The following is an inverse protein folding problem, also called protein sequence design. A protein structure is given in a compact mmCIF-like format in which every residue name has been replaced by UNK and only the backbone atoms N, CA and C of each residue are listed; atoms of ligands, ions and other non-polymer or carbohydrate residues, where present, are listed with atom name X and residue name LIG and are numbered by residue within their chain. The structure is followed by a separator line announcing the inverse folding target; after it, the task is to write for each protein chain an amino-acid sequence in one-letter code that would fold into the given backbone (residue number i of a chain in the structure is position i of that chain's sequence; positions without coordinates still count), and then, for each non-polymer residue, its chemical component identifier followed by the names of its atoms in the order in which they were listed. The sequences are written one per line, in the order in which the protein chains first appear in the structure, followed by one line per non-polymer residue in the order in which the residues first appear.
data_IF_511108155303
#
_entry.id   IF_511108155303
#
_cell.length_a   1.000
_cell.length_b   1.000
_cell.length_c   1.000
_cell.angle_alpha   90.00
_cell.angle_beta   90.00
_cell.angle_gamma   90.00
#
_symmetry.space_group_name_H-M   'P 1'
#
loop_
_entity.id
_entity.type
_entity.pdbx_description
1 polymer ?
#
# COMPACT_ATOMS: atom_id res chain seq x y z
N UNK A 1 -9.48 13.64 4.29
CA UNK A 1 -9.48 14.04 2.98
C UNK A 1 -7.80 13.80 2.88
N UNK A 2 -7.11 14.76 3.53
CA UNK A 2 -5.58 15.04 3.43
C UNK A 2 -5.08 14.07 3.90
N UNK A 3 -5.10 13.24 5.10
CA UNK A 3 -4.20 12.03 5.36
C UNK A 3 -4.47 10.68 4.51
N UNK A 4 -5.32 10.75 3.81
CA UNK A 4 -5.39 9.92 2.44
C UNK A 4 -4.66 10.18 1.59
N UNK A 5 -4.78 11.78 1.22
CA UNK A 5 -3.95 12.11 -0.12
C UNK A 5 -2.52 11.55 0.38
N UNK A 6 -2.09 11.97 1.31
CA UNK A 6 -0.78 12.08 1.90
C UNK A 6 -0.40 10.63 2.15
N UNK A 7 -1.16 9.43 2.36
CA UNK A 7 -0.97 8.68 2.56
C UNK A 7 -0.70 7.62 0.80
N UNK A 8 -1.14 8.28 -0.19
CA UNK A 8 -0.61 8.05 -1.80
C UNK A 8 0.14 8.95 -2.45
N UNK A 9 1.58 8.71 -2.86
CA UNK A 9 1.84 9.52 -3.19
C UNK A 9 2.13 9.92 -4.94
N UNK A 10 1.09 8.39 -5.19
CA UNK A 10 0.46 8.81 -6.60
C UNK A 10 -0.42 7.90 -6.58
N UNK A 11 -1.37 7.81 -7.39
CA UNK A 11 -2.58 7.06 -7.79
C UNK A 11 -2.05 5.52 -8.04
N UNK A 12 -2.43 4.57 -7.43
CA UNK A 12 -2.00 3.19 -8.03
C UNK A 12 -2.71 3.05 -9.22
N UNK A 13 -2.24 1.67 -10.45
CA UNK A 13 -2.74 1.34 -11.04
C UNK A 13 -3.48 0.41 -10.86
N UNK A 14 -4.42 0.33 -10.84
CA UNK A 14 -5.80 -0.50 -10.21
C UNK A 14 -7.10 -1.13 -11.49
N UNK A 15 -6.02 -1.13 -12.52
CA UNK A 15 -7.05 -1.76 -14.16
C UNK A 15 -7.54 -3.07 -13.69
N UNK A 16 -6.94 -4.09 -12.94
CA UNK A 16 -6.67 -5.06 -12.77
C UNK A 16 -7.49 -5.92 -11.82
N UNK A 17 -8.10 -4.96 -10.78
CA UNK A 17 -7.72 -4.75 -9.39
C UNK A 17 -8.63 -5.30 -9.24
N UNK A 18 -9.26 -6.87 -8.40
CA UNK A 18 -10.84 -7.00 -7.98
C UNK A 18 -11.28 -6.85 -6.54
N UNK A 19 -10.37 -7.45 -5.76
CA UNK A 19 -10.80 -6.74 -4.54
C UNK A 19 -9.17 -6.03 -3.87
N UNK A 20 -9.73 -4.89 -3.38
CA UNK A 20 -8.57 -4.28 -2.47
C UNK A 20 -8.86 -4.05 -0.69
N UNK A 21 -8.26 -4.62 0.06
CA UNK A 21 -8.40 -3.88 1.35
C UNK A 21 -6.71 -3.89 1.97
N UNK A 22 -7.62 -2.29 2.81
CA UNK A 22 -6.31 -1.89 3.72
C UNK A 22 -6.65 -1.45 4.96
N UNK A 23 -5.45 -2.12 6.02
CA UNK A 23 -6.21 -1.68 6.95
C UNK A 23 -4.78 -1.21 7.87
N UNK A 24 -5.02 -0.41 9.10
CA UNK A 24 -3.68 0.51 10.08
C UNK A 24 -3.09 1.37 8.80
N UNK A 25 -1.71 1.47 9.16
CA UNK A 25 -1.08 3.04 9.03
C UNK A 25 -0.02 2.18 7.49
N UNK A 26 -0.89 2.45 6.44
CA UNK A 26 -0.63 1.98 5.39
C UNK A 26 0.01 3.54 4.26
N UNK A 27 1.66 3.21 3.88
CA UNK A 27 1.58 4.29 2.71
C UNK A 27 1.93 3.78 1.81
N UNK A 28 1.52 4.50 0.23
CA UNK A 28 1.60 4.06 -1.09
C UNK A 28 2.84 5.41 -1.60
N UNK A 29 4.22 4.77 -2.04
CA UNK A 29 4.71 4.93 -2.97
C UNK A 29 4.41 5.23 -4.69
N UNK A 30 4.74 6.07 -5.18
CA UNK A 30 4.52 6.47 -6.39
C UNK A 30 4.33 5.13 -7.91
N UNK A 31 3.19 5.05 -8.38
CA UNK A 31 3.38 3.99 -9.55
C UNK A 31 3.66 2.38 -8.95
N UNK A 32 2.76 2.70 -7.81
CA UNK A 32 2.34 1.00 -7.29
C UNK A 32 1.26 0.31 -8.40
N UNK A 33 1.17 -0.81 -8.57
CA UNK A 33 0.64 -2.00 -9.69
C UNK A 33 -0.44 -2.82 -8.52
N UNK A 34 -1.81 -2.82 -8.33
CA UNK A 34 -3.09 -3.80 -7.74
C UNK A 34 -3.54 -4.46 -8.50
N UNK A 35 -2.97 -5.52 -7.99
CA UNK A 35 -3.55 -6.77 -9.23
C UNK A 35 -4.38 -8.15 -8.57
N UNK A 36 -5.84 -8.49 -8.87
CA UNK A 36 -6.74 -9.29 -8.26
C UNK A 36 -6.92 -9.26 -7.21
N UNK A 37 -6.63 -10.01 -6.10
CA UNK A 37 -7.42 -9.73 -4.74
C UNK A 37 -5.37 -9.45 -3.53
N UNK A 38 -5.69 -8.25 -3.29
CA UNK A 38 -4.77 -7.77 -2.44
C UNK A 38 -5.43 -7.16 -1.23
N UNK A 39 -4.64 -7.72 -0.14
CA UNK A 39 -4.82 -7.24 1.50
C UNK A 39 -3.36 -6.75 2.08
N UNK A 40 -4.01 -5.71 2.48
CA UNK A 40 -2.73 -4.87 3.33
C UNK A 40 -3.24 -4.46 5.00
N UNK A 41 -2.08 -5.71 5.67
CA UNK A 41 -2.84 -5.21 7.06
C UNK A 41 -1.07 -4.60 7.63
N UNK A 42 -1.52 -3.55 8.33
CA UNK A 42 -0.81 -3.17 9.43
C UNK A 42 -1.02 -2.99 10.88
N UNK A 43 -0.56 -3.57 11.99
CA UNK A 43 -1.40 -4.03 13.01
C UNK A 43 -1.19 -2.43 14.08
N UNK A 44 -1.35 -2.51 15.59
CA UNK A 44 -1.78 -1.51 15.73
C UNK A 44 0.21 -1.19 16.31
N UNK A 45 0.42 0.15 15.79
CA UNK A 45 1.85 0.61 16.09
C UNK A 45 2.42 0.43 15.15
N UNK A 46 2.28 -0.45 14.01
CA UNK A 46 3.18 -0.86 13.19
C UNK A 46 2.61 0.03 11.58
N UNK A 47 4.28 0.67 11.08
CA UNK A 47 3.62 1.30 9.40
C UNK A 47 4.37 0.18 8.66
N UNK A 48 3.19 0.16 7.55
CA UNK A 48 4.03 -0.25 6.16
C UNK A 48 4.10 0.69 4.67
N UNK A 49 5.31 1.08 4.52
CA UNK A 49 5.80 1.58 3.68
C UNK A 49 5.93 0.87 2.42
N UNK A 50 4.65 0.33 1.15
CA UNK A 50 4.74 0.37 0.28
C UNK A 50 5.81 1.30 -0.62
N UNK A 51 7.03 0.72 -1.46
CA UNK A 51 8.07 1.14 -1.77
C UNK A 51 7.45 1.63 -3.22
N UNK A 52 7.80 2.99 -4.44
CA UNK A 52 7.45 2.65 -5.35
C UNK A 52 7.90 2.27 -6.51
N UNK A 53 6.91 2.33 -7.37
CA UNK A 53 6.95 0.79 -8.43
C UNK A 53 6.68 -0.62 -8.31
N UNK A 54 5.86 -0.78 -6.79
CA UNK A 54 5.79 -1.72 -6.23
C UNK A 54 4.76 -2.86 -7.37
N UNK A 55 4.67 -3.57 -7.52
CA UNK A 55 3.72 -4.66 -7.81
C UNK A 55 2.69 -5.46 -7.01
N UNK A 56 1.75 -5.36 -6.53
CA UNK A 56 1.15 -6.39 -5.69
C UNK A 56 -0.26 -7.12 -5.89
N UNK A 57 0.06 -8.49 -6.73
CA UNK A 57 -0.45 -9.59 -7.38
C UNK A 57 -1.24 -11.14 -6.65
N UNK A 58 -2.66 -10.79 -6.20
CA UNK A 58 -3.31 -12.26 -5.50
C UNK A 58 -1.99 -11.64 -4.31
N UNK A 59 -1.95 -10.88 -3.43
CA UNK A 59 -0.94 -11.31 -2.24
C UNK A 59 -1.35 -10.42 -1.03
N UNK A 60 -0.95 -11.16 0.19
CA UNK A 60 -1.22 -10.64 1.24
C UNK A 60 -0.39 -9.81 1.84
N UNK A 61 -0.25 -8.95 2.51
CA UNK A 61 0.96 -7.82 2.86
C UNK A 61 0.74 -7.86 4.32
N UNK A 62 1.08 -8.05 5.35
CA UNK A 62 1.31 -7.50 7.11
C UNK A 62 2.52 -7.61 7.36
N UNK A 63 2.74 -6.78 8.35
CA UNK A 63 3.97 -6.46 9.55
C UNK A 63 4.03 -5.39 9.55
N UNK A 64 5.35 -5.11 10.00
CA UNK A 64 6.46 -3.79 10.03
C UNK A 64 7.10 -3.45 8.80
N UNK A 65 7.10 -2.18 7.76
CA UNK A 65 8.35 -1.98 7.47
C UNK A 65 8.22 -0.41 6.99
N UNK A 66 9.34 -0.39 7.87
CA UNK A 66 9.12 1.48 7.68
C UNK A 66 10.77 1.88 5.80
N UNK A 67 10.33 2.85 5.44
CA UNK A 67 11.21 3.01 4.61
C UNK A 67 12.12 4.78 5.29
N UNK A 68 13.02 4.55 5.52
CA UNK A 68 13.66 6.28 5.75
C UNK A 68 14.38 6.83 4.33
N UNK A 69 14.30 7.94 4.36
CA UNK A 69 15.25 9.09 2.94
C UNK A 69 16.69 8.86 3.95
N UNK A 70 17.23 9.00 3.11
CA UNK A 70 18.98 8.95 3.22
C UNK A 70 19.32 10.22 3.55
#
# INVERSE_FOLDING_TARGET
VKDYLARFQGIPDLLELDHLTVSGDVWFGKDVTLKGTVIIIANHGDRIDIPPGTLLENKIVSGNLRILDH
#
